data_IF_033214911712
#
_entry.id   IF_033214911712
#
_cell.length_a   1.000
_cell.length_b   1.000
_cell.length_c   1.000
_cell.angle_alpha   90.00
_cell.angle_beta   90.00
_cell.angle_gamma   90.00
#
_symmetry.space_group_name_H-M   'P 1'
#
loop_
_entity.id
_entity.type
_entity.pdbx_description
1 polymer ?
#
# COMPACT_ATOMS: atom_id res chain seq x y z
N UNK A 1 7.89 -2.18 -22.49
CA UNK A 1 8.53 -0.90 -21.69
C UNK A 1 7.38 -0.48 -20.99
N UNK A 2 7.57 -0.48 -19.62
CA UNK A 2 6.43 -0.30 -18.65
C UNK A 2 6.85 1.05 -18.47
N UNK A 3 5.58 2.26 -18.45
CA UNK A 3 5.65 3.63 -18.73
C UNK A 3 6.50 3.60 -17.17
N UNK A 4 7.06 4.76 -17.65
CA UNK A 4 7.67 5.72 -16.32
C UNK A 4 6.86 6.10 -15.24
N UNK A 5 6.95 5.62 -13.76
CA UNK A 5 6.10 6.31 -12.86
C UNK A 5 6.04 7.36 -12.78
N UNK A 6 4.13 7.99 -12.95
CA UNK A 6 3.31 9.16 -13.24
C UNK A 6 4.23 10.09 -12.35
N UNK A 7 4.79 9.78 -11.52
CA UNK A 7 5.51 10.70 -10.42
C UNK A 7 4.34 10.97 -9.38
N UNK A 8 3.75 9.97 -8.92
CA UNK A 8 3.11 9.66 -7.61
C UNK A 8 4.17 10.31 -6.74
N UNK A 9 5.52 9.69 -6.53
CA UNK A 9 6.01 10.52 -5.23
C UNK A 9 6.53 11.51 -5.31
N UNK A 10 6.56 12.36 -6.60
CA UNK A 10 6.45 13.89 -6.89
C UNK A 10 5.15 14.76 -6.12
N UNK A 11 3.79 14.04 -6.85
CA UNK A 11 2.40 14.36 -6.15
C UNK A 11 2.36 14.58 -4.19
N UNK A 12 3.02 13.67 -3.97
CA UNK A 12 2.76 13.07 -2.85
C UNK A 12 4.05 14.27 -1.88
N UNK A 13 5.22 14.80 -2.25
CA UNK A 13 6.30 15.28 -2.15
C UNK A 13 5.56 16.60 -2.18
N UNK A 14 5.10 17.50 -3.15
CA UNK A 14 4.35 18.52 -3.38
C UNK A 14 3.34 18.57 -2.44
N UNK A 15 2.45 17.34 -1.93
CA UNK A 15 0.99 17.35 -0.85
C UNK A 15 1.71 17.82 0.58
N UNK A 16 2.56 17.05 0.71
CA UNK A 16 3.85 17.24 2.11
C UNK A 16 4.17 18.36 2.44
N UNK A 17 4.87 18.97 1.05
CA UNK A 17 5.29 20.10 1.32
C UNK A 17 4.26 21.75 1.53
N UNK A 18 3.26 20.98 1.07
CA UNK A 18 2.03 22.08 0.79
C UNK A 18 1.52 22.47 2.74
N UNK A 19 0.98 21.25 2.62
CA UNK A 19 0.25 21.40 4.35
C UNK A 19 1.54 21.12 5.21
N UNK A 20 2.57 21.22 5.25
CA UNK A 20 4.02 20.92 6.17
C UNK A 20 4.37 19.74 5.92
N UNK A 21 5.71 19.31 6.24
CA UNK A 21 5.68 18.19 6.07
C UNK A 21 5.26 17.19 7.31
N UNK A 22 5.65 17.54 8.53
CA UNK A 22 5.09 16.92 10.12
C UNK A 22 3.73 16.97 10.05
N UNK A 23 2.73 17.62 9.49
CA UNK A 23 1.92 17.75 9.41
C UNK A 23 0.64 16.79 8.74
N UNK A 24 1.39 16.00 7.77
CA UNK A 24 0.98 14.39 6.92
C UNK A 24 1.38 13.43 7.08
N UNK A 25 0.93 12.56 7.75
CA UNK A 25 0.64 11.27 7.75
C UNK A 25 0.49 10.35 6.53
N UNK A 26 1.66 9.84 6.00
CA UNK A 26 1.71 9.28 4.80
C UNK A 26 2.01 7.88 5.15
N UNK A 27 0.94 6.66 4.26
CA UNK A 27 1.52 5.44 3.96
C UNK A 27 1.22 5.06 2.78
N UNK A 28 1.73 4.22 1.98
CA UNK A 28 2.29 3.43 0.62
C UNK A 28 2.19 2.47 0.71
N UNK A 29 1.01 1.99 0.10
CA UNK A 29 0.56 0.27 0.44
C UNK A 29 1.05 -0.46 -0.56
N UNK A 30 1.89 -0.37 -1.48
CA UNK A 30 3.01 -1.30 -2.79
C UNK A 30 4.17 -1.21 -1.87
N UNK A 31 4.56 -0.23 -0.39
CA UNK A 31 6.19 0.01 0.17
C UNK A 31 5.25 -1.03 1.16
N UNK A 32 4.41 -1.29 2.17
CA UNK A 32 4.14 -2.00 2.81
C UNK A 32 4.11 -3.42 2.58
N UNK A 33 3.44 -3.79 1.27
CA UNK A 33 3.09 -5.16 0.71
C UNK A 33 4.85 -5.44 -0.06
N UNK A 34 5.48 -4.86 -0.32
CA UNK A 34 7.01 -5.07 -0.37
C UNK A 34 7.84 -5.08 0.58
N UNK A 35 7.60 -4.67 1.24
CA UNK A 35 8.32 -4.93 3.00
C UNK A 35 7.46 -6.15 3.48
N UNK A 36 6.52 -6.81 3.19
CA UNK A 36 5.73 -7.71 4.08
C UNK A 36 6.79 -9.25 3.76
N UNK A 37 6.76 -9.94 5.31
CA UNK A 37 6.92 -10.76 5.60
C UNK A 37 6.04 -11.92 4.79
N UNK A 38 4.99 -11.65 4.63
CA UNK A 38 4.03 -12.90 3.94
C UNK A 38 4.08 -12.87 2.45
N UNK A 39 4.69 -11.59 2.26
CA UNK A 39 4.79 -11.82 0.52
C UNK A 39 5.97 -12.25 0.10
N UNK A 40 7.06 -12.48 0.96
CA UNK A 40 8.35 -12.70 1.20
C UNK A 40 7.61 -14.76 1.48
N UNK A 41 7.61 -15.14 1.93
CA UNK A 41 6.82 -16.35 2.49
C UNK A 41 5.95 -16.86 1.43
N UNK A 42 5.03 -16.09 0.80
CA UNK A 42 4.32 -16.42 -0.46
C UNK A 42 4.85 -16.91 -1.72
N UNK A 43 6.22 -15.98 -1.98
CA UNK A 43 6.78 -16.27 -3.02
C UNK A 43 8.02 -17.44 -3.44
N UNK A 44 8.66 -17.38 -1.28
CA UNK A 44 9.42 -18.68 -1.25
C UNK A 44 8.43 -20.18 -1.47
N UNK A 45 7.08 -20.14 -1.07
CA UNK A 45 6.69 -21.36 -1.67
C UNK A 45 6.03 -21.65 -3.05
N UNK A 46 6.07 -20.65 -3.95
CA UNK A 46 6.35 -20.97 -5.57
C UNK A 46 8.01 -20.89 -6.36
N UNK A 47 8.58 -21.41 -5.00
CA UNK A 47 9.88 -21.54 -5.65
C UNK A 47 10.69 -20.50 -5.92
N UNK A 48 10.32 -19.03 -5.63
CA UNK A 48 11.14 -17.59 -6.01
C UNK A 48 11.41 -17.09 -4.65
N UNK A 49 12.75 -16.99 -4.70
CA UNK A 49 13.49 -16.40 -3.55
C UNK A 49 14.47 -15.19 -4.19
N UNK A 50 14.53 -14.60 -2.73
CA UNK A 50 15.63 -13.45 -3.12
C UNK A 50 16.65 -13.43 -3.29
N UNK A 51 17.05 -12.77 -4.60
CA UNK A 51 18.01 -12.53 -5.27
C UNK A 51 19.38 -12.26 -4.62
N UNK A 52 20.19 -12.31 -4.42
CA UNK A 52 21.48 -11.73 -3.68
C UNK A 52 21.71 -10.42 -3.95
N UNK A 53 22.23 -9.63 -3.00
CA UNK A 53 22.37 -8.39 -2.79
C UNK A 53 21.09 -7.50 -3.39
N UNK A 54 20.09 -7.81 -3.16
CA UNK A 54 18.78 -7.18 -3.66
C UNK A 54 18.41 -6.69 -2.13
N UNK A 55 18.37 -5.64 -2.15
CA UNK A 55 17.74 -4.69 -1.02
C UNK A 55 16.23 -4.52 -0.74
N UNK A 56 15.72 -4.02 -2.12
CA UNK A 56 14.38 -4.01 -2.33
C UNK A 56 13.77 -5.17 -2.99
N UNK A 57 13.37 -6.29 -2.04
CA UNK A 57 12.81 -7.42 -2.41
C UNK A 57 11.83 -7.96 -1.41
N UNK A 58 10.67 -8.37 -1.40
CA UNK A 58 9.93 -8.85 -3.29
C UNK A 58 9.75 -6.98 -3.67
N UNK A 59 9.34 -7.01 -4.64
CA UNK A 59 8.77 -6.20 -5.64
C UNK A 59 8.06 -6.49 -5.88
N UNK A 60 6.42 -5.09 -6.83
CA UNK A 60 5.18 -5.69 -7.24
C UNK A 60 5.69 -6.74 -8.16
N UNK A 61 6.36 -6.73 -8.94
CA UNK A 61 6.53 -6.93 -10.00
C UNK A 61 6.55 -8.88 -9.43
N UNK A 62 7.17 -9.27 -8.61
CA UNK A 62 7.80 -10.43 -8.22
C UNK A 62 6.32 -10.96 -7.73
N UNK A 63 5.78 -10.66 -7.18
CA UNK A 63 4.27 -10.74 -6.38
C UNK A 63 3.19 -10.69 -7.16
N UNK A 64 3.16 -9.82 -9.19
CA UNK A 64 1.96 -10.23 -9.12
C UNK A 64 2.35 -10.93 -10.33
N UNK A 65 3.36 -11.42 -10.46
CA UNK A 65 4.02 -12.29 -11.84
C UNK A 65 4.01 -13.24 -11.56
N UNK A 66 4.28 -13.80 -10.14
CA UNK A 66 4.48 -15.21 -10.16
C UNK A 66 3.18 -15.85 -8.87
N UNK A 67 3.03 -14.93 -7.80
CA UNK A 67 1.58 -15.52 -7.43
C UNK A 67 0.46 -15.73 -7.73
N UNK A 68 -0.62 -16.94 -7.82
CA UNK A 68 -2.27 -16.49 -7.93
C UNK A 68 -2.52 -15.52 -7.80
N UNK A 69 -3.35 -15.07 -8.28
CA UNK A 69 -4.28 -13.27 -8.87
C UNK A 69 -5.17 -13.30 -7.50
N UNK A 70 -5.87 -14.40 -6.58
CA UNK A 70 -6.86 -14.74 -5.37
C UNK A 70 -5.81 -14.69 -3.99
N UNK A 71 -4.45 -15.06 -4.20
CA UNK A 71 -3.34 -14.47 -3.41
C UNK A 71 -2.78 -13.17 -2.86
N UNK A 72 -2.28 -12.76 -4.24
CA UNK A 72 -1.81 -11.05 -4.39
C UNK A 72 -3.13 -10.40 -4.23
N UNK A 73 -3.81 -10.40 -4.03
CA UNK A 73 -5.78 -9.86 -3.76
C UNK A 73 -5.61 -10.06 -2.20
N UNK A 74 -5.23 -10.92 -0.99
CA UNK A 74 -5.37 -11.36 -0.49
C UNK A 74 -4.24 -10.47 0.24
N UNK A 75 -2.88 -10.12 -0.01
CA UNK A 75 -1.46 -9.69 0.25
C UNK A 75 -1.78 -8.42 0.26
N UNK A 76 -2.25 -7.87 -0.71
CA UNK A 76 -2.86 -6.36 -1.12
C UNK A 76 -3.96 -5.96 -0.22
N UNK A 77 -5.06 -6.65 0.28
CA UNK A 77 -5.98 -6.14 1.27
C UNK A 77 -5.18 -6.22 3.14
N UNK A 78 -4.50 -6.98 3.09
CA UNK A 78 -2.91 -7.19 4.71
C UNK A 78 -2.51 -5.97 4.43
N UNK A 79 -2.07 -5.02 3.73
CA UNK A 79 -1.11 -4.23 3.12
C UNK A 79 -2.01 -2.54 3.67
N UNK A 80 -2.89 -3.00 2.70
CA UNK A 80 -4.11 -1.97 2.65
C UNK A 80 -4.92 -1.74 4.65
N UNK A 81 -4.94 -3.11 4.92
CA UNK A 81 -5.30 -2.72 6.43
C UNK A 81 -4.17 -2.20 7.27
N UNK A 82 -2.53 -2.76 7.13
CA UNK A 82 -1.65 -2.23 7.97
C UNK A 82 -1.81 -0.56 7.90
N UNK A 83 -1.64 -0.52 6.62
CA UNK A 83 -1.36 1.43 6.07
C UNK A 83 -2.61 2.07 6.97
N UNK A 84 -3.51 1.32 6.55
CA UNK A 84 -5.20 2.07 7.43
C UNK A 84 -4.87 2.37 8.65
N UNK A 85 -4.43 0.91 9.78
CA UNK A 85 -3.59 1.02 11.47
C UNK A 85 -2.75 2.02 11.35
N UNK A 86 -1.70 1.93 10.88
CA UNK A 86 -0.71 2.88 10.75
C UNK A 86 -1.31 4.63 10.53
N UNK A 87 -1.94 5.06 9.53
CA UNK A 87 -2.46 6.32 9.24
C UNK A 87 -3.94 6.39 10.83
N UNK A 88 -4.20 5.44 11.14
CA UNK A 88 -5.21 5.90 12.38
C UNK A 88 -4.56 5.99 13.61
N UNK A 89 -3.05 5.24 13.59
CA UNK A 89 -2.50 5.46 15.23
C UNK A 89 -1.46 6.64 14.69
N UNK A 90 -1.35 7.30 13.70
CA UNK A 90 -0.49 8.22 13.60
C UNK A 90 -1.09 9.67 15.02
N UNK A 91 -2.22 9.58 14.95
CA UNK A 91 -2.89 10.74 16.05
C UNK A 91 -2.64 10.47 17.14
N UNK A 92 -1.85 9.43 17.78
CA UNK A 92 -2.10 9.61 19.17
C UNK A 92 -0.72 10.15 19.71
N UNK A 93 0.18 10.24 18.87
CA UNK A 93 1.38 11.13 19.92
C UNK A 93 1.88 12.15 18.75
N UNK A 94 1.26 12.80 17.58
CA UNK A 94 1.89 13.52 16.56
C UNK A 94 0.55 14.62 16.49
N UNK A 95 1.40 15.88 16.32
CA UNK A 95 0.48 16.81 15.31
C UNK A 95 -0.40 16.92 13.94
N UNK A 96 -0.37 15.71 13.39
CA UNK A 96 -0.61 15.40 12.10
C UNK A 96 -2.09 15.52 11.47
N UNK A 97 -2.45 16.07 11.01
CA UNK A 97 -3.73 16.33 10.87
C UNK A 97 -4.27 16.22 9.50
N UNK A 98 -3.54 15.74 9.05
CA UNK A 98 -4.03 15.37 7.27
C UNK A 98 -3.58 13.95 7.10
N UNK A 99 -4.13 12.86 6.95
CA UNK A 99 -3.64 11.70 6.32
C UNK A 99 -3.88 11.04 4.56
N UNK A 100 -2.93 10.74 4.33
CA UNK A 100 -2.97 10.77 2.97
C UNK A 100 -2.26 8.79 2.51
N UNK A 101 -3.08 8.02 2.20
CA UNK A 101 -2.83 6.94 1.84
C UNK A 101 -2.93 7.21 0.28
N UNK A 102 -1.43 6.45 -0.42
CA UNK A 102 -1.21 6.12 -1.57
C UNK A 102 -0.75 4.76 -1.75
N UNK A 103 -0.98 4.75 -3.69
CA UNK A 103 -1.41 3.28 -3.97
C UNK A 103 -1.16 2.77 -5.28
N UNK A 104 -0.24 2.18 -5.99
CA UNK A 104 0.09 1.85 -6.95
C UNK A 104 -0.22 0.27 -7.24
N UNK A 105 -1.12 0.04 -8.25
CA UNK A 105 -1.81 -1.06 -8.34
C UNK A 105 -0.83 -1.55 -9.83
N UNK A 106 -0.15 -2.39 -10.08
CA UNK A 106 0.77 -3.46 -11.28
C UNK A 106 -0.04 -4.36 -11.52
N UNK A 107 -1.41 -4.58 -12.24
CA UNK A 107 -1.88 -5.65 -12.51
C UNK A 107 -1.27 -6.63 -13.58
N UNK A 108 -1.94 -7.66 -13.83
CA UNK A 108 -1.25 -8.69 -14.71
C UNK A 108 -1.32 -7.84 -15.89
N UNK A 109 -0.05 -8.50 -17.02
CA UNK A 109 0.29 -7.36 -17.90
C UNK A 109 0.90 -5.85 -18.14
N UNK A 110 1.23 -5.85 -17.17
CA UNK A 110 2.31 -4.71 -16.85
C UNK A 110 0.67 -3.02 -16.89
N UNK A 111 -0.33 -2.97 -16.87
CA UNK A 111 -1.30 -2.20 -16.88
C UNK A 111 -0.99 -1.91 -15.67
N UNK A 112 -0.87 -0.32 -15.37
CA UNK A 112 -1.07 0.38 -13.97
C UNK A 112 -1.87 1.10 -13.84
N UNK A 113 -2.73 0.85 -12.92
CA UNK A 113 -3.88 2.09 -12.62
C UNK A 113 -3.51 2.58 -11.52
N UNK A 114 -3.67 4.00 -11.22
CA UNK A 114 -3.28 4.91 -9.57
C UNK A 114 -4.02 5.57 -9.41
N UNK A 115 -4.94 5.50 -7.62
CA UNK A 115 -5.72 6.63 -7.60
C UNK A 115 -5.45 7.29 -6.36
N UNK A 116 -6.00 7.88 -6.13
CA UNK A 116 -5.64 9.09 -5.46
C UNK A 116 -6.99 9.96 -4.90
N UNK A 117 -7.16 9.53 -3.38
CA UNK A 117 -8.02 9.90 -2.60
C UNK A 117 -7.90 11.02 -1.34
N UNK A 118 -8.29 12.40 -1.01
CA UNK A 118 -8.12 12.84 -0.12
C UNK A 118 -9.37 12.08 0.84
N UNK A 119 -9.12 11.28 1.79
CA UNK A 119 -10.57 10.40 2.83
C UNK A 119 -10.33 10.21 4.03
N UNK A 120 -11.78 10.62 4.53
CA UNK A 120 -11.89 10.24 6.12
C UNK A 120 -11.24 8.93 6.26
N UNK A 121 -10.18 8.28 6.63
CA UNK A 121 -10.20 7.31 7.28
C UNK A 121 -11.13 6.64 7.65
N UNK A 122 -12.30 7.08 9.17
CA UNK A 122 -13.22 6.14 9.69
C UNK A 122 -14.06 5.58 8.32
N UNK A 123 -14.40 5.92 7.73
CA UNK A 123 -15.26 5.77 6.81
C UNK A 123 -15.09 4.34 5.90
N UNK A 124 -13.73 4.06 6.13
CA UNK A 124 -13.17 2.26 5.60
C UNK A 124 -13.22 1.10 6.63
N UNK A 125 -12.94 1.83 7.65
CA UNK A 125 -12.88 0.85 8.97
C UNK A 125 -14.54 0.76 9.40
N UNK A 126 -15.32 -0.44 9.64
CA UNK A 126 -15.90 -0.82 10.11
C UNK A 126 -15.63 -1.48 11.45
N UNK A 127 -15.38 -1.21 12.63
CA UNK A 127 -15.33 -1.59 14.08
C UNK A 127 -15.84 -2.58 14.32
N UNK A 128 -15.81 -3.80 14.17
CA UNK A 128 -16.24 -4.71 15.50
C UNK A 128 -15.18 -5.57 16.34
N UNK A 129 -15.19 -4.68 17.48
CA UNK A 129 -14.87 -5.15 18.46
C UNK A 129 -13.37 -3.85 18.70
N UNK A 130 -11.97 -4.83 18.20
CA UNK A 130 -10.83 -4.78 18.67
C UNK A 130 -10.29 -4.96 16.64
N UNK A 131 -11.12 -5.36 16.32
CA UNK A 131 -10.78 -5.08 14.68
C UNK A 131 -10.99 -4.81 13.90
N UNK A 132 -10.43 -4.61 12.92
CA UNK A 132 -10.22 -3.23 11.68
C UNK A 132 -10.46 -4.47 10.62
N UNK A 133 -12.01 -4.45 10.01
CA UNK A 133 -12.09 -4.78 8.72
C UNK A 133 -12.91 -3.55 8.05
N UNK A 134 -12.02 -4.38 6.44
CA UNK A 134 -12.43 -2.98 5.24
C UNK A 134 -13.58 -3.24 5.06
N UNK A 135 -14.31 -2.24 4.51
CA UNK A 135 -15.70 -2.11 4.29
C UNK A 135 -15.29 -2.83 2.62
N UNK A 136 -16.40 -3.72 2.25
CA UNK A 136 -16.75 -3.78 0.68
C UNK A 136 -17.36 -2.56 0.16
N UNK A 137 -16.36 -1.82 -0.31
CA UNK A 137 -17.16 -0.53 -0.96
C UNK A 137 -17.37 -0.81 -2.61
N UNK A 138 -19.10 -1.50 -2.54
CA UNK A 138 -19.29 -0.86 -4.15
C UNK A 138 -18.84 -0.04 -4.88
N UNK A 139 -18.09 -0.15 -6.04
CA UNK A 139 -17.57 0.43 -6.79
C UNK A 139 -16.51 0.71 -7.61
N UNK A 140 -15.93 -0.08 -8.30
CA UNK A 140 -14.67 -0.36 -9.24
C UNK A 140 -13.12 -0.75 -8.98
#
# INVERSE_FOLDING_TARGET
CAPAGTGLKGAVAKFKNAFGVNNVAHRDVEAILCSSKKAEDALSHVEISKPPNHQDWPKMKEITWHLPRDRVITLWHAALRNALKELQNSNEDSNEDVKLLSCHLTLYCGRRNEFYSPFNVNLFVEKEGEEIISKPSHLL
#
